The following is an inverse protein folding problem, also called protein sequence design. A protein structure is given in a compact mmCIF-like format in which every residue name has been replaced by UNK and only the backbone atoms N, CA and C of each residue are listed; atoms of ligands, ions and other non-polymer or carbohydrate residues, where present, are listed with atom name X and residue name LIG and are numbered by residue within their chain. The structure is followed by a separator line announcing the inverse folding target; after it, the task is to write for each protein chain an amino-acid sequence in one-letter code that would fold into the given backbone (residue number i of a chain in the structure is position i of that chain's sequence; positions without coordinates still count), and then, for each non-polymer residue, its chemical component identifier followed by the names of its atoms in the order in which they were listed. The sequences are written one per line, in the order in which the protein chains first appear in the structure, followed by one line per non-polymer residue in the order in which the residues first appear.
data_IF_299969013644
#
_entry.id   IF_299969013644
#
_cell.length_a   1.000
_cell.length_b   1.000
_cell.length_c   1.000
_cell.angle_alpha   90.00
_cell.angle_beta   90.00
_cell.angle_gamma   90.00
#
_symmetry.space_group_name_H-M   'P 1'
#
loop_
_entity.id
_entity.type
_entity.pdbx_description
1 polymer ?
#
# COMPACT_ATOMS: atom_id res chain seq x y z
N UNK A 1 -11.73 15.97 -17.48
CA UNK A 1 -11.05 15.42 -16.45
C UNK A 1 -11.10 14.90 -15.19
N UNK A 2 -10.76 13.64 -14.61
CA UNK A 2 -11.37 12.70 -13.77
C UNK A 2 -11.28 13.98 -12.61
N UNK A 3 -11.80 13.65 -11.38
CA UNK A 3 -12.02 14.54 -9.61
C UNK A 3 -10.72 14.00 -9.32
N UNK A 4 -9.90 14.52 -8.77
CA UNK A 4 -8.76 14.38 -7.78
C UNK A 4 -9.40 13.68 -7.04
N UNK A 5 -10.10 13.24 -5.82
CA UNK A 5 -10.39 12.85 -5.02
C UNK A 5 -11.05 11.53 -5.45
N UNK A 6 -11.65 10.88 -6.97
CA UNK A 6 -11.38 9.77 -7.27
C UNK A 6 -10.17 9.24 -7.57
N UNK A 7 -9.81 9.74 -8.13
CA UNK A 7 -8.47 9.38 -8.75
C UNK A 7 -7.08 9.13 -7.78
N UNK A 8 -7.45 9.47 -6.81
CA UNK A 8 -6.34 8.89 -5.66
C UNK A 8 -7.35 8.13 -4.69
N UNK A 9 -8.45 7.84 -4.65
CA UNK A 9 -9.27 6.47 -4.23
C UNK A 9 -9.00 5.50 -5.26
N UNK A 10 -8.94 5.53 -6.67
CA UNK A 10 -8.49 4.78 -7.37
C UNK A 10 -7.02 4.21 -7.53
N UNK A 11 -6.35 5.03 -6.65
CA UNK A 11 -4.65 4.93 -6.89
C UNK A 11 -4.67 3.98 -5.54
N UNK A 12 -5.32 4.47 -4.57
CA UNK A 12 -5.34 3.25 -3.30
C UNK A 12 -6.08 1.70 -3.80
N UNK A 13 -7.02 2.00 -4.43
CA UNK A 13 -7.16 0.37 -4.56
C UNK A 13 -6.31 -0.23 -5.01
N UNK A 14 -5.67 0.58 -6.50
CA UNK A 14 -4.63 -0.45 -7.41
C UNK A 14 -3.27 -0.41 -6.17
N UNK A 15 -2.90 0.16 -5.10
CA UNK A 15 -1.73 -0.13 -4.09
C UNK A 15 -2.42 -1.40 -3.72
N UNK A 16 -3.41 -1.43 -2.83
CA UNK A 16 -3.99 -2.50 -2.04
C UNK A 16 -4.50 -4.09 -3.14
N UNK A 17 -4.50 -3.71 -4.24
CA UNK A 17 -4.94 -5.15 -5.07
C UNK A 17 -3.24 -5.29 -5.16
N UNK A 18 -2.27 -4.76 -5.45
CA UNK A 18 -0.92 -5.00 -5.68
C UNK A 18 -0.41 -5.90 -4.38
N UNK A 19 -0.75 -5.35 -3.14
CA UNK A 19 -0.77 -6.22 -2.04
C UNK A 19 -1.01 -7.32 -1.69
N UNK A 20 -2.17 -7.69 -2.06
CA UNK A 20 -3.10 -8.76 -1.97
C UNK A 20 -2.67 -9.71 -3.21
N UNK A 21 -2.23 -9.26 -4.25
CA UNK A 21 -1.59 -10.31 -5.10
C UNK A 21 -0.07 -10.74 -5.09
N UNK A 22 0.53 -9.91 -4.06
CA UNK A 22 1.98 -10.47 -3.73
C UNK A 22 1.76 -11.57 -2.83
N UNK A 23 0.82 -11.15 -1.54
CA UNK A 23 0.17 -12.55 -0.69
C UNK A 23 -0.37 -13.43 -1.29
N UNK A 24 -1.02 -13.22 -2.43
CA UNK A 24 -1.92 -14.42 -3.53
C UNK A 24 -0.72 -15.63 -3.88
N UNK A 25 -0.05 -14.90 -4.52
CA UNK A 25 1.47 -15.55 -5.56
C UNK A 25 2.10 -16.21 -4.48
N UNK A 26 2.81 -15.49 -3.09
CA UNK A 26 3.40 -16.11 -2.46
C UNK A 26 2.57 -17.60 -1.24
N UNK A 27 1.51 -16.85 -1.17
CA UNK A 27 0.68 -18.77 -0.90
C UNK A 27 1.31 -19.55 -2.06
N UNK A 28 0.87 -19.48 -3.72
CA UNK A 28 1.15 -20.72 -4.31
C UNK A 28 2.10 -21.03 -4.58
N UNK A 29 3.06 -19.96 -4.59
CA UNK A 29 4.79 -20.37 -4.75
C UNK A 29 5.07 -21.46 -3.79
N UNK A 30 4.40 -21.62 -2.44
CA UNK A 30 4.52 -22.81 -1.85
C UNK A 30 5.33 -22.22 -0.71
N UNK A 31 5.74 -20.79 -0.71
CA UNK A 31 6.67 -20.25 0.81
C UNK A 31 5.78 -19.92 1.77
N UNK A 32 5.10 -20.33 2.25
CA UNK A 32 3.69 -19.72 3.04
C UNK A 32 3.38 -21.41 4.18
N UNK A 33 4.44 -21.30 5.37
CA UNK A 33 3.79 -21.99 6.27
C UNK A 33 2.93 -21.98 7.13
N UNK A 34 1.10 -21.92 7.30
CA UNK A 34 0.71 -21.29 7.80
C UNK A 34 0.88 -20.91 9.38
N UNK A 35 0.81 -19.59 9.76
CA UNK A 35 1.15 -19.44 11.18
C UNK A 35 2.38 -18.84 11.43
N UNK A 36 3.16 -18.92 10.83
CA UNK A 36 4.15 -18.53 10.57
C UNK A 36 5.25 -17.44 9.33
N UNK A 37 6.16 -16.63 10.09
CA UNK A 37 7.20 -15.79 9.16
C UNK A 37 8.21 -15.86 9.71
N UNK A 38 9.15 -16.39 8.53
CA UNK A 38 10.53 -16.65 9.10
C UNK A 38 11.05 -17.96 10.11
N UNK A 39 10.11 -19.12 9.59
CA UNK A 39 10.18 -19.95 10.23
C UNK A 39 9.24 -19.85 11.79
N UNK A 40 9.28 -18.66 12.39
CA UNK A 40 8.28 -18.66 13.67
C UNK A 40 7.00 -17.94 13.63
N UNK A 41 6.49 -18.77 14.88
CA UNK A 41 4.86 -18.53 14.55
C UNK A 41 4.69 -16.96 15.36
N UNK A 42 3.80 -16.86 14.67
CA UNK A 42 3.62 -14.97 14.30
C UNK A 42 2.79 -14.91 15.50
N UNK A 43 2.87 -13.78 16.37
CA UNK A 43 2.23 -13.38 17.80
C UNK A 43 0.89 -12.63 17.23
N UNK A 44 -0.08 -13.16 18.18
CA UNK A 44 -1.31 -11.45 18.12
C UNK A 44 -1.17 -10.44 17.59
N UNK A 45 -0.31 -9.82 18.04
CA UNK A 45 0.88 -8.30 18.30
C UNK A 45 0.73 -8.59 16.61
N UNK A 46 1.42 -9.27 16.08
CA UNK A 46 2.45 -8.84 14.81
C UNK A 46 0.99 -9.18 14.09
N UNK A 47 -0.33 -10.33 14.06
CA UNK A 47 -1.30 -10.28 13.44
C UNK A 47 -1.78 -8.66 13.32
N UNK A 48 -2.27 -8.18 14.69
CA UNK A 48 -2.72 -6.44 14.49
C UNK A 48 -2.23 -6.09 14.21
N UNK A 49 -1.00 -5.79 14.39
CA UNK A 49 -0.23 -4.61 13.29
C UNK A 49 -0.27 -5.11 11.93
N UNK A 50 -0.29 -6.31 11.24
CA UNK A 50 -0.40 -6.37 9.66
C UNK A 50 -1.74 -5.86 9.71
N UNK A 51 -2.80 -6.14 10.21
CA UNK A 51 -4.15 -6.01 10.07
C UNK A 51 -4.27 -4.15 9.92
N UNK A 52 -3.62 -4.03 10.78
CA UNK A 52 -3.75 -2.37 11.06
C UNK A 52 -2.89 -1.37 9.80
N UNK A 53 -1.95 -2.09 9.30
CA UNK A 53 -1.34 -1.77 8.20
C UNK A 53 -2.11 -1.55 7.10
N UNK A 54 -2.13 -2.83 6.42
CA UNK A 54 -3.14 -3.18 5.34
C UNK A 54 -4.84 -2.65 5.27
N UNK A 55 -4.95 -2.14 6.67
CA UNK A 55 -6.42 -0.99 6.48
C UNK A 55 -6.19 0.31 6.28
N UNK A 56 -5.07 0.80 6.36
CA UNK A 56 -4.67 2.04 6.05
C UNK A 56 -5.08 2.15 4.73
N UNK A 57 -4.73 1.57 3.56
CA UNK A 57 -5.16 2.00 2.41
C UNK A 57 -6.12 1.61 1.71
N UNK A 58 -7.18 0.75 2.17
CA UNK A 58 -8.67 0.46 2.62
C UNK A 58 -9.32 1.90 3.14
N UNK A 59 -9.14 2.39 4.17
CA UNK A 59 -9.25 3.43 4.95
C UNK A 59 -9.03 4.80 4.15
N UNK A 60 -8.13 4.47 3.08
CA UNK A 60 -7.76 5.94 1.87
C UNK A 60 -8.36 5.89 1.12
N UNK A 61 -9.01 4.94 0.29
CA UNK A 61 -10.02 4.69 -0.59
C UNK A 61 -11.39 5.13 0.00
N UNK A 62 -11.81 5.04 1.17
CA UNK A 62 -12.84 6.02 1.53
C UNK A 62 -12.38 7.01 1.64
N UNK A 63 -11.74 7.66 2.42
CA UNK A 63 -11.45 9.06 2.92
C UNK A 63 -10.84 9.49 1.73
N UNK A 64 -10.54 9.18 0.79
CA UNK A 64 -9.95 10.18 -0.42
C UNK A 64 -11.44 9.97 -0.98
N UNK A 65 -12.71 9.97 -1.09
CA UNK A 65 -14.02 10.40 -1.25
C UNK A 65 -14.81 11.40 -0.45
N UNK A 66 -14.77 10.72 0.82
CA UNK A 66 -15.15 12.14 1.72
C UNK A 66 -14.70 12.94 2.03
N UNK A 67 -13.21 13.72 1.89
CA UNK A 67 -12.82 13.98 2.65
C UNK A 67 -12.34 15.80 1.38
N UNK A 68 -12.54 16.65 2.11
CA UNK A 68 -12.41 17.70 1.11
C UNK A 68 -10.63 18.20 0.70
N UNK A 69 -10.75 18.92 -0.19
CA UNK A 69 -9.35 19.26 -0.38
C UNK A 69 -9.34 20.23 0.34
N UNK A 70 -8.13 20.52 0.82
CA UNK A 70 -6.58 19.67 0.15
C UNK A 70 -6.23 18.52 1.74
N UNK A 71 -7.39 18.52 2.62
CA UNK A 71 -7.07 17.17 3.80
C UNK A 71 -6.67 16.10 3.13
N UNK A 72 -7.67 15.98 2.29
CA UNK A 72 -7.15 14.41 1.39
C UNK A 72 -6.26 14.28 1.14
N UNK A 73 -5.44 14.97 0.03
CA UNK A 73 -3.85 15.65 -0.61
C UNK A 73 -2.85 15.45 0.30
N UNK A 74 -3.05 15.94 1.88
CA UNK A 74 -2.01 15.75 2.85
C UNK A 74 -2.04 14.63 3.07
N UNK A 75 -3.33 14.15 3.57
CA UNK A 75 -2.94 12.21 4.05
C UNK A 75 -2.95 11.46 2.94
N UNK A 76 -2.86 11.44 1.82
CA UNK A 76 -3.00 11.17 0.63
C UNK A 76 -0.83 11.25 0.41
N UNK A 77 -0.50 11.92 0.76
CA UNK A 77 0.76 11.84 0.75
C UNK A 77 1.63 11.88 1.80
N UNK A 78 1.54 11.80 2.63
CA UNK A 78 1.64 10.85 4.51
C UNK A 78 1.92 10.03 4.00
N UNK A 79 1.07 9.17 3.99
CA UNK A 79 0.54 7.85 3.89
C UNK A 79 1.58 6.70 2.67
N UNK A 80 0.73 7.64 1.46
CA UNK A 80 1.72 7.17 0.06
C UNK A 80 3.61 7.44 0.74
N UNK A 81 4.09 8.32 1.03
CA UNK A 81 5.71 8.39 1.53
C UNK A 81 5.70 6.89 2.77
N UNK A 82 4.59 6.83 3.38
CA UNK A 82 4.95 5.94 4.78
C UNK A 82 5.15 4.37 3.83
N UNK A 83 4.53 4.27 3.03
CA UNK A 83 4.97 2.81 1.89
C UNK A 83 5.70 3.17 1.37
N UNK A 84 6.22 3.72 0.76
CA UNK A 84 7.18 3.81 0.06
C UNK A 84 8.50 3.68 0.61
N UNK A 85 9.11 4.13 2.01
CA UNK A 85 9.62 3.82 2.89
C UNK A 85 9.58 2.88 3.41
N UNK A 86 8.38 1.87 4.04
CA UNK A 86 8.24 1.00 4.48
C UNK A 86 8.84 -0.24 3.60
N UNK A 87 7.98 -0.35 2.20
CA UNK A 87 8.67 -1.16 0.66
C UNK A 87 10.20 -0.79 0.75
N UNK A 88 10.82 0.16 0.89
CA UNK A 88 12.25 0.30 0.83
C UNK A 88 13.18 -0.45 1.96
N UNK A 89 12.47 -0.38 3.10
CA UNK A 89 13.07 -0.81 4.26
C UNK A 89 12.47 -2.66 4.50
N UNK A 90 12.04 -3.01 3.42
CA UNK A 90 11.73 -4.53 3.28
C UNK A 90 12.16 -5.30 2.10
N UNK A 91 13.05 -4.50 1.26
CA UNK A 91 13.43 -5.01 -0.68
C UNK A 91 14.39 -6.34 -0.80
N UNK A 92 15.57 -5.75 0.62
CA UNK A 92 16.56 -6.84 1.07
C UNK A 92 16.37 -8.01 1.54
N UNK A 93 15.78 -9.25 0.22
CA UNK A 93 15.19 -10.51 0.79
C UNK A 93 13.50 -11.02 -0.10
N UNK A 94 13.28 -9.74 -0.73
CA UNK A 94 12.48 -10.45 -1.75
C UNK A 94 12.35 -11.04 -2.85
N UNK A 95 11.69 -11.91 -3.60
CA UNK A 95 11.82 -12.64 -4.46
C UNK A 95 11.65 -11.69 -5.95
N UNK A 96 11.88 -12.21 -7.63
CA UNK A 96 11.47 -11.42 -8.42
C UNK A 96 10.03 -10.84 -8.66
N UNK A 97 9.50 -12.04 -8.44
CA UNK A 97 8.10 -11.90 -8.60
C UNK A 97 7.54 -10.08 -7.79
N UNK A 98 8.11 -10.39 -6.07
CA UNK A 98 7.89 -9.26 -5.05
C UNK A 98 8.77 -8.14 -5.38
N UNK A 99 9.75 -8.14 -5.97
CA UNK A 99 10.26 -7.17 -6.29
C UNK A 99 9.89 -5.96 -7.52
N UNK A 100 8.77 -7.16 -8.65
CA UNK A 100 8.38 -6.65 -9.49
C UNK A 100 6.60 -6.19 -9.15
N UNK A 101 5.81 -6.71 -8.38
CA UNK A 101 4.80 -5.91 -7.75
C UNK A 101 5.32 -4.79 -6.59
N UNK A 102 6.16 -4.52 -6.12
CA UNK A 102 6.65 -3.38 -5.32
C UNK A 102 7.28 -2.12 -6.13
N UNK A 103 8.34 -2.74 -7.28
CA UNK A 103 8.38 -1.76 -8.42
C UNK A 103 7.08 -1.21 -9.07
N UNK A 104 6.16 -2.03 -8.90
CA UNK A 104 4.88 -1.56 -9.38
C UNK A 104 4.23 0.05 -8.90
N UNK A 105 4.16 -0.99 -6.94
CA UNK A 105 3.15 -0.14 -5.87
C UNK A 105 4.03 1.41 -5.99
N UNK A 106 5.66 1.61 -6.06
CA UNK A 106 6.23 2.65 -5.94
C UNK A 106 5.67 3.22 -6.74
N UNK A 107 5.48 2.98 -8.60
CA UNK A 107 5.04 3.62 -9.64
C UNK A 107 3.77 4.41 -8.64
N UNK A 108 2.64 3.79 -8.36
CA UNK A 108 1.68 4.11 -7.73
C UNK A 108 1.87 4.94 -6.92
N UNK A 109 2.62 4.81 -5.90
CA UNK A 109 2.50 6.29 -4.67
C UNK A 109 3.55 7.11 -5.58
N UNK A 110 4.32 6.84 -6.03
CA UNK A 110 4.57 8.64 -6.44
C UNK A 110 3.73 9.19 -7.15
N UNK A 111 3.07 8.92 -8.32
CA UNK A 111 1.80 8.85 -8.56
C UNK A 111 0.52 9.54 -7.83
N UNK A 112 0.29 8.96 -6.51
CA UNK A 112 -0.45 9.70 -5.73
C UNK A 112 0.04 10.87 -4.87
N UNK A 113 1.15 10.84 -4.91
CA UNK A 113 2.14 12.06 -4.47
C UNK A 113 1.98 12.92 -5.40
N UNK A 114 2.15 13.12 -7.02
CA UNK A 114 2.37 13.71 -7.11
C UNK A 114 0.83 14.78 -7.79
N UNK A 115 0.44 13.76 -8.02
CA UNK A 115 -1.38 14.12 -7.93
C UNK A 115 -2.02 15.14 -6.84
N UNK A 116 -1.40 14.27 -5.74
CA UNK A 116 -2.23 15.11 -4.52
C UNK A 116 -1.27 16.47 -4.40
N UNK A 117 -0.43 16.57 -4.86
CA UNK A 117 0.32 17.98 -4.83
C UNK A 117 0.00 18.98 -5.85
N UNK A 118 -0.86 18.40 -7.13
CA UNK A 118 -1.07 19.52 -7.85
C UNK A 118 -2.05 20.60 -7.24
N UNK A 119 -2.77 19.96 -6.01
CA UNK A 119 -3.86 21.14 -5.40
C UNK A 119 -2.89 22.46 -4.63
N UNK A 120 -1.85 22.16 -4.52
CA UNK A 120 -0.84 23.46 -4.11
C UNK A 120 0.59 24.25 -5.12
N UNK A 121 0.14 23.80 -6.37
CA UNK A 121 0.79 24.42 -7.64
C UNK A 121 -0.23 25.64 -7.81
#
# INVERSE_FOLDING_TARGET
MVDLNIMLSILWVATMLIYLLGDVIRIFAGEFTPGEIEGKKVSQIAYLGMAALMLLPIVMVVLSVILPQPANSILSIIIASFFVFLNLAGIKGYKPFDVFLICASFVLNALTIYYASTIFL
#
